data_IF_813888845454
#
_entry.id   IF_813888845454
#
_cell.length_a   1.000
_cell.length_b   1.000
_cell.length_c   1.000
_cell.angle_alpha   90.00
_cell.angle_beta   90.00
_cell.angle_gamma   90.00
#
_symmetry.space_group_name_H-M   'P 1'
#
loop_
_entity.id
_entity.type
_entity.pdbx_description
1 polymer ?
#
# COMPACT_ATOMS: atom_id res chain seq x y z
N UNK A 1 11.26 -12.77 -21.53
CA UNK A 1 9.71 -13.51 -20.41
C UNK A 1 8.59 -12.72 -20.38
N UNK A 2 8.97 -11.18 -20.47
CA UNK A 2 7.79 -10.07 -19.69
C UNK A 2 6.97 -10.00 -20.43
N UNK A 3 7.73 -10.24 -22.47
CA UNK A 3 6.52 -10.24 -23.42
C UNK A 3 5.99 -11.56 -23.31
N UNK A 4 6.00 -12.28 -22.96
CA UNK A 4 5.31 -13.54 -23.10
C UNK A 4 4.49 -13.66 -22.33
N UNK A 5 4.58 -12.93 -20.80
CA UNK A 5 3.59 -12.60 -19.87
C UNK A 5 2.54 -11.21 -19.92
N UNK A 6 2.98 -10.58 -21.03
CA UNK A 6 1.96 -9.22 -21.51
C UNK A 6 1.01 -10.25 -22.57
N UNK A 7 1.95 -10.87 -23.64
CA UNK A 7 0.82 -11.33 -24.41
C UNK A 7 -0.12 -12.58 -23.75
N UNK A 8 0.07 -12.96 -22.60
CA UNK A 8 -0.69 -14.02 -21.86
C UNK A 8 -1.72 -13.06 -21.38
N UNK A 9 -1.77 -11.90 -20.82
CA UNK A 9 -2.14 -11.08 -20.19
C UNK A 9 -3.54 -10.63 -21.40
N UNK A 10 -2.62 -10.20 -22.44
CA UNK A 10 -3.44 -9.46 -23.18
C UNK A 10 -4.54 -10.51 -23.93
N UNK A 11 -3.88 -11.45 -24.01
CA UNK A 11 -4.26 -12.34 -24.80
C UNK A 11 -6.64 -12.98 -23.96
N UNK A 12 -5.65 -13.06 -22.41
CA UNK A 12 -6.75 -13.84 -21.78
C UNK A 12 -7.62 -12.51 -21.33
N UNK A 13 -7.34 -11.11 -21.71
CA UNK A 13 -8.26 -10.07 -21.39
C UNK A 13 -8.81 -9.49 -22.49
N UNK A 14 -8.56 -9.80 -23.80
CA UNK A 14 -9.50 -10.15 -25.22
C UNK A 14 -10.85 -11.27 -25.27
N UNK A 15 -10.17 -12.20 -24.62
CA UNK A 15 -11.19 -13.56 -24.20
C UNK A 15 -12.38 -12.47 -23.09
N UNK A 16 -12.05 -11.89 -22.06
CA UNK A 16 -12.58 -11.58 -20.88
C UNK A 16 -13.13 -10.60 -21.27
N UNK A 17 -12.70 -9.49 -21.96
CA UNK A 17 -13.54 -8.24 -21.98
C UNK A 17 -14.88 -7.99 -22.33
N UNK A 18 -15.67 -9.00 -23.14
CA UNK A 18 -17.06 -9.18 -23.54
C UNK A 18 -18.10 -9.69 -22.57
N UNK A 19 -17.37 -10.63 -21.58
CA UNK A 19 -18.53 -10.73 -20.54
C UNK A 19 -18.27 -9.88 -19.13
N UNK A 20 -19.32 -9.36 -18.99
CA UNK A 20 -19.44 -8.98 -17.82
C UNK A 20 -19.17 -9.93 -16.53
N UNK A 21 -18.33 -9.96 -15.38
CA UNK A 21 -18.07 -11.00 -14.28
C UNK A 21 -19.21 -11.25 -13.68
N UNK A 22 -19.83 -11.66 -13.25
CA UNK A 22 -21.03 -11.78 -12.32
C UNK A 22 -19.77 -11.90 -10.65
N UNK A 23 -21.03 -10.64 -10.38
CA UNK A 23 -19.77 -10.02 -8.62
C UNK A 23 -19.77 -8.58 -8.85
N UNK A 24 -18.95 -8.01 -10.08
CA UNK A 24 -18.66 -6.80 -9.73
C UNK A 24 -16.90 -6.64 -10.20
N UNK A 25 -16.31 -5.79 -10.67
CA UNK A 25 -15.19 -5.33 -11.04
C UNK A 25 -13.88 -5.79 -9.90
N UNK A 26 -13.99 -5.90 -8.66
CA UNK A 26 -13.58 -6.40 -7.25
C UNK A 26 -14.16 -7.72 -6.80
N UNK A 27 -14.83 -8.24 -7.63
CA UNK A 27 -15.12 -10.08 -7.28
C UNK A 27 -13.88 -10.99 -7.12
N UNK A 28 -13.72 -11.51 -5.95
CA UNK A 28 -12.92 -12.84 -5.57
C UNK A 28 -12.87 -13.91 -7.01
N UNK A 29 -11.10 -13.81 -7.40
CA UNK A 29 -10.92 -14.27 -8.52
C UNK A 29 -9.87 -15.70 -7.76
N UNK A 30 -9.78 -16.85 -8.46
CA UNK A 30 -9.52 -18.07 -8.35
C UNK A 30 -8.01 -17.38 -8.57
N UNK A 31 -7.06 -17.80 -7.51
CA UNK A 31 -5.60 -17.48 -7.56
C UNK A 31 -4.75 -18.40 -8.36
N UNK A 32 -4.00 -18.46 -9.16
CA UNK A 32 -2.88 -19.60 -10.09
C UNK A 32 -2.23 -20.69 -9.42
N UNK A 33 -2.61 -20.11 -7.66
CA UNK A 33 -1.74 -21.18 -7.30
C UNK A 33 -2.04 -21.27 -5.49
N UNK A 34 -2.32 -22.03 -5.00
CA UNK A 34 -2.90 -22.02 -3.71
C UNK A 34 -2.26 -21.05 -2.60
N UNK A 35 -3.16 -20.39 -2.23
CA UNK A 35 -2.61 -18.95 -1.38
C UNK A 35 -1.99 -19.52 -0.18
N UNK A 36 -1.17 -19.04 0.38
CA UNK A 36 -0.45 -18.80 1.46
C UNK A 36 -0.90 -18.00 2.65
N UNK A 37 -0.76 -16.62 2.17
CA UNK A 37 -1.46 -15.32 2.90
C UNK A 37 -2.68 -15.16 2.17
N UNK A 38 -3.73 -14.24 3.53
CA UNK A 38 -4.62 -13.74 3.05
C UNK A 38 -4.42 -12.41 2.77
N UNK A 39 -3.93 -11.49 3.44
CA UNK A 39 -3.66 -10.36 2.90
C UNK A 39 -2.36 -9.68 3.29
N UNK A 40 -1.77 -8.50 2.82
CA UNK A 40 -0.56 -8.03 2.77
C UNK A 40 -0.55 -7.19 3.00
N UNK A 41 0.33 -6.46 4.44
CA UNK A 41 0.37 -5.11 4.85
C UNK A 41 1.56 -4.53 4.71
N UNK A 42 1.86 -3.50 3.59
CA UNK A 42 2.88 -3.28 2.88
C UNK A 42 3.43 -1.63 3.71
N UNK A 43 4.72 -2.09 4.70
CA UNK A 43 4.68 -1.02 5.48
C UNK A 43 5.96 0.00 4.45
N UNK A 44 5.34 0.46 3.82
CA UNK A 44 6.28 1.37 2.80
C UNK A 44 7.15 2.61 4.21
N UNK A 45 8.40 2.55 3.83
CA UNK A 45 9.13 4.09 4.29
C UNK A 45 9.73 4.81 3.35
N UNK A 46 9.21 5.72 3.26
CA UNK A 46 9.54 6.92 2.38
C UNK A 46 10.88 7.45 2.05
N UNK A 47 11.83 7.62 1.38
CA UNK A 47 13.07 8.29 1.48
C UNK A 47 14.07 6.85 1.67
N UNK A 48 13.22 5.72 2.30
CA UNK A 48 14.39 5.06 2.40
C UNK A 48 15.18 5.21 3.90
N UNK A 49 15.12 4.39 4.56
CA UNK A 49 16.49 4.15 5.70
C UNK A 49 17.73 3.89 5.11
N UNK A 50 18.86 4.35 5.65
CA UNK A 50 20.12 3.70 5.25
C UNK A 50 20.09 2.13 5.68
N UNK A 51 19.76 1.14 4.67
CA UNK A 51 20.09 -0.38 4.65
C UNK A 51 21.59 -0.51 4.86
N UNK A 52 22.30 -0.17 4.86
CA UNK A 52 24.37 -0.30 5.61
C UNK A 52 24.13 0.46 6.91
N UNK A 53 23.34 1.03 7.85
CA UNK A 53 23.26 1.18 9.14
C UNK A 53 22.17 0.67 9.99
N UNK A 54 21.38 -0.18 8.94
CA UNK A 54 20.31 -1.22 9.80
C UNK A 54 20.13 -2.60 9.78
N UNK A 55 20.36 -3.04 8.46
CA UNK A 55 20.31 -4.93 8.63
C UNK A 55 21.29 -5.54 7.73
N UNK A 56 22.39 -4.61 7.09
CA UNK A 56 22.86 -4.95 6.24
C UNK A 56 24.42 -4.53 6.57
N UNK A 57 25.06 -5.10 7.43
CA UNK A 57 26.42 -4.54 8.48
C UNK A 57 27.37 -4.77 6.92
N UNK A 58 28.23 -3.34 6.78
CA UNK A 58 29.66 -3.76 5.76
C UNK A 58 30.87 -3.57 6.38
N UNK A 59 31.64 -5.07 6.79
CA UNK A 59 32.40 -5.12 7.37
C UNK A 59 33.88 -4.07 6.85
N UNK A 60 33.42 -4.80 5.48
CA UNK A 60 34.69 -2.89 5.11
C UNK A 60 35.00 -1.59 5.04
N UNK A 61 33.55 -1.06 5.20
CA UNK A 61 33.29 0.11 5.43
C UNK A 61 34.15 0.37 7.04
N UNK A 62 33.84 -0.47 7.69
CA UNK A 62 34.21 -0.38 9.45
C UNK A 62 35.92 0.08 9.00
N UNK A 63 36.62 -1.05 8.05
CA UNK A 63 37.64 -1.50 7.69
C UNK A 63 38.48 0.71 7.30
N UNK A 64 37.67 0.93 6.56
CA UNK A 64 37.79 2.00 5.99
C UNK A 64 37.24 3.49 6.18
N UNK A 65 37.17 3.24 7.63
CA UNK A 65 36.54 4.29 8.08
C UNK A 65 37.54 5.75 7.93
N UNK A 66 36.64 6.89 7.36
CA UNK A 66 37.96 7.92 7.32
C UNK A 66 39.05 7.90 6.37
N UNK A 67 39.04 7.28 5.62
CA UNK A 67 39.93 6.64 4.27
C UNK A 67 38.85 7.59 3.26
N UNK A 68 39.89 8.37 2.47
CA UNK A 68 39.30 8.81 1.14
C UNK A 68 39.59 7.77 -0.20
N UNK A 69 38.59 7.42 -1.19
CA UNK A 69 38.06 6.92 -2.10
C UNK A 69 37.90 7.79 -3.21
N UNK A 70 38.07 7.25 -4.77
CA UNK A 70 37.97 7.72 -5.63
C UNK A 70 36.43 7.50 -6.18
N UNK A 71 35.30 8.14 -5.96
CA UNK A 71 33.93 7.39 -5.96
C UNK A 71 33.71 8.61 -6.74
N UNK A 72 32.76 8.48 -7.93
CA UNK A 72 31.89 9.40 -9.04
C UNK A 72 30.37 9.14 -8.34
N UNK A 73 29.93 10.26 -8.08
CA UNK A 73 29.13 10.80 -6.93
C UNK A 73 28.17 11.79 -8.10
N UNK A 74 26.53 11.85 -7.79
CA UNK A 74 25.72 12.64 -8.71
C UNK A 74 26.22 14.03 -7.70
N UNK A 75 26.85 14.15 -6.65
CA UNK A 75 27.04 15.12 -5.91
C UNK A 75 28.28 15.98 -5.56
N UNK A 76 28.97 15.04 -6.81
CA UNK A 76 30.62 15.67 -6.76
C UNK A 76 31.48 14.63 -5.85
N UNK A 77 32.61 15.22 -4.78
CA UNK A 77 33.34 14.60 -4.18
C UNK A 77 32.55 14.06 -2.62
N UNK A 78 32.30 12.74 -2.33
CA UNK A 78 31.34 12.28 -1.28
C UNK A 78 31.99 12.74 0.04
N UNK A 79 33.28 13.34 0.22
CA UNK A 79 33.93 13.22 1.53
C UNK A 79 34.88 12.01 1.91
N UNK A 80 35.26 11.52 3.27
CA UNK A 80 35.63 10.45 3.64
C UNK A 80 34.77 9.40 3.66
N UNK A 81 35.06 8.37 3.69
CA UNK A 81 33.83 7.02 3.89
C UNK A 81 33.64 6.87 5.16
N UNK A 82 32.32 6.75 5.75
CA UNK A 82 31.92 6.56 7.13
C UNK A 82 31.56 5.60 7.64
N UNK A 83 32.25 4.74 8.61
CA UNK A 83 31.13 3.46 9.31
C UNK A 83 29.53 3.74 9.66
N UNK A 84 29.28 2.45 10.04
CA UNK A 84 27.61 3.23 10.76
C UNK A 84 28.75 3.86 12.32
N UNK A 85 27.52 4.79 12.39
CA UNK A 85 27.81 4.85 13.91
C UNK A 85 26.98 4.34 14.65
N UNK A 86 26.12 2.90 14.46
CA UNK A 86 25.27 1.92 15.23
C UNK A 86 26.27 1.16 15.44
N UNK A 87 25.79 -0.11 16.42
CA UNK A 87 26.11 -1.45 16.99
C UNK A 87 25.40 -2.06 16.21
N UNK A 88 25.81 -3.35 16.15
CA UNK A 88 25.43 -4.15 15.16
C UNK A 88 25.39 -5.73 16.08
N UNK A 89 24.12 -6.86 16.16
CA UNK A 89 24.53 -7.91 16.76
C UNK A 89 23.52 -8.79 15.89
N UNK A 90 24.19 -9.47 16.03
CA UNK A 90 23.56 -10.92 15.50
C UNK A 90 22.36 -11.64 16.44
N UNK A 91 21.21 -12.04 15.87
CA UNK A 91 20.14 -12.32 16.43
C UNK A 91 19.45 -13.59 15.80
N UNK A 92 18.61 -14.05 16.52
CA UNK A 92 17.97 -15.45 16.10
C UNK A 92 18.83 -16.69 15.73
N UNK A 93 18.32 -17.67 15.08
CA UNK A 93 19.34 -18.72 14.81
C UNK A 93 19.91 -18.64 13.31
N UNK A 94 19.15 -17.67 12.70
CA UNK A 94 19.63 -17.18 11.48
C UNK A 94 20.71 -16.49 11.37
N UNK A 95 21.16 -15.79 12.91
CA UNK A 95 22.47 -15.18 12.56
C UNK A 95 21.89 -13.95 11.78
N UNK A 96 21.38 -13.34 11.56
CA UNK A 96 20.58 -11.93 10.87
C UNK A 96 21.63 -11.01 11.82
N UNK A 97 22.34 -9.82 11.12
CA UNK A 97 22.66 -8.54 11.90
C UNK A 97 21.98 -7.43 11.90
N UNK A 98 21.24 -7.16 12.74
CA UNK A 98 20.39 -6.03 13.15
C UNK A 98 21.57 -5.07 13.88
N UNK A 99 21.16 -3.46 13.46
CA UNK A 99 21.43 -2.47 14.65
C UNK A 99 20.72 -2.62 15.93
N UNK A 100 21.20 -1.84 16.57
CA UNK A 100 20.89 -1.43 18.13
C UNK A 100 19.69 -0.88 18.05
N UNK A 101 19.08 0.15 16.93
CA UNK A 101 18.03 0.80 16.54
C UNK A 101 16.74 -0.26 16.39
N UNK A 102 16.87 -1.47 16.27
CA UNK A 102 15.54 -2.26 15.85
C UNK A 102 15.46 -3.64 16.64
N UNK A 103 15.37 -3.34 18.08
CA UNK A 103 15.35 -4.58 19.07
C UNK A 103 14.27 -5.16 18.99
N UNK A 104 13.04 -4.67 18.65
CA UNK A 104 11.94 -5.57 18.39
C UNK A 104 12.17 -6.06 17.15
N UNK A 105 12.12 -5.71 15.81
CA UNK A 105 12.01 -6.21 14.83
C UNK A 105 13.56 -7.52 15.33
N UNK A 106 14.49 -7.21 15.51
CA UNK A 106 15.67 -8.19 15.86
C UNK A 106 15.04 -9.38 16.67
N UNK A 107 13.82 -9.55 17.16
CA UNK A 107 13.55 -10.56 17.52
C UNK A 107 12.40 -11.55 17.01
N UNK A 108 12.47 -10.86 15.60
CA UNK A 108 11.57 -11.43 14.88
C UNK A 108 12.34 -12.04 13.57
N UNK A 109 13.66 -11.89 13.53
CA UNK A 109 14.76 -12.30 12.23
C UNK A 109 14.34 -13.60 11.49
N UNK A 110 14.24 -14.37 12.55
CA UNK A 110 13.77 -15.93 11.83
C UNK A 110 12.61 -15.89 11.03
N UNK A 111 12.14 -15.19 11.61
CA UNK A 111 10.63 -15.36 10.34
C UNK A 111 10.60 -13.99 9.04
N UNK A 112 12.14 -13.32 9.29
CA UNK A 112 12.04 -12.65 7.93
C UNK A 112 13.18 -12.93 6.85
N UNK A 113 12.51 -12.66 5.79
CA UNK A 113 13.09 -12.85 4.82
C UNK A 113 14.41 -11.67 4.52
N UNK A 114 15.38 -10.96 4.29
CA UNK A 114 16.23 -10.04 3.76
C UNK A 114 16.88 -9.92 2.59
N UNK A 115 16.22 -9.42 2.18
CA UNK A 115 16.74 -8.74 0.26
C UNK A 115 17.84 -8.04 0.09
N UNK A 116 18.99 -7.82 0.80
CA UNK A 116 19.80 -7.01 0.33
C UNK A 116 20.67 -6.07 -0.62
N UNK A 117 20.10 -7.21 -1.72
CA UNK A 117 20.78 -6.85 -2.94
C UNK A 117 20.02 -5.76 -3.70
N UNK A 118 18.18 -5.45 -3.16
CA UNK A 118 17.72 -4.26 -4.35
C UNK A 118 18.63 -3.15 -4.42
N UNK A 119 18.71 -2.71 -5.74
CA UNK A 119 18.91 -1.42 -6.22
C UNK A 119 17.83 -0.69 -6.70
N UNK A 120 17.96 0.27 -7.17
CA UNK A 120 16.91 1.34 -7.95
C UNK A 120 17.88 2.17 -8.99
N UNK A 121 17.27 2.47 -10.21
CA UNK A 121 18.17 3.23 -11.26
C UNK A 121 18.33 4.49 -10.81
N UNK A 122 17.60 4.85 -9.80
CA UNK A 122 17.44 6.38 -9.71
C UNK A 122 17.79 7.09 -8.14
N UNK A 123 19.02 8.14 -8.26
CA UNK A 123 19.19 8.65 -7.08
C UNK A 123 17.94 9.58 -6.53
N UNK A 124 17.17 10.07 -7.33
CA UNK A 124 15.97 10.70 -6.78
C UNK A 124 14.97 9.78 -6.31
N UNK A 125 14.35 10.84 -4.98
CA UNK A 125 13.59 9.71 -4.34
C UNK A 125 11.99 9.82 -4.93
N UNK A 126 11.84 10.60 -5.76
CA UNK A 126 10.43 9.51 -6.51
C UNK A 126 10.47 9.20 -7.59
N UNK A 127 11.34 8.92 -8.08
CA UNK A 127 11.97 7.86 -9.22
C UNK A 127 11.92 6.52 -8.51
N UNK A 128 12.89 6.43 -7.65
CA UNK A 128 13.52 5.40 -6.57
C UNK A 128 12.03 5.00 -6.26
N UNK A 129 11.17 5.78 -5.72
CA UNK A 129 9.90 5.09 -5.24
C UNK A 129 8.52 4.35 -6.20
N UNK A 130 8.60 5.34 -7.38
CA UNK A 130 8.15 4.86 -8.55
C UNK A 130 8.42 3.58 -8.61
N UNK A 131 9.88 3.02 -8.54
CA UNK A 131 10.40 1.86 -9.65
C UNK A 131 9.90 0.64 -8.08
N UNK A 132 10.08 1.35 -6.68
CA UNK A 132 9.99 0.33 -5.46
C UNK A 132 8.46 -0.34 -5.34
N UNK A 133 7.22 1.01 -6.10
CA UNK A 133 5.84 0.43 -6.45
C UNK A 133 5.31 -0.31 -7.36
N UNK A 134 6.17 0.28 -8.54
CA UNK A 134 5.55 -0.18 -9.94
C UNK A 134 6.75 -1.29 -10.92
N UNK A 135 7.93 -1.23 -10.59
CA UNK A 135 8.70 -1.87 -11.03
C UNK A 135 10.01 -0.95 -12.25
N UNK A 136 9.10 0.33 -12.29
CA UNK A 136 9.79 1.14 -13.49
C UNK A 136 10.01 2.63 -12.48
N UNK A 137 11.15 3.03 -12.63
CA UNK A 137 11.39 5.01 -12.04
C UNK A 137 10.51 5.85 -12.68
N UNK A 138 9.50 5.60 -13.21
CA UNK A 138 8.79 6.55 -14.02
C UNK A 138 6.97 6.23 -13.12
N UNK A 139 6.47 7.01 -13.81
CA UNK A 139 4.61 7.37 -13.30
C UNK A 139 3.90 6.30 -14.76
N UNK A 140 2.97 6.11 -14.08
CA UNK A 140 1.58 6.03 -15.22
C UNK A 140 1.33 4.62 -15.19
N UNK A 141 2.05 3.42 -14.02
CA UNK A 141 2.36 2.18 -14.59
C UNK A 141 0.69 2.10 -12.90
N UNK A 142 0.53 0.48 -12.98
CA UNK A 142 0.12 0.19 -11.98
C UNK A 142 0.74 -0.20 -10.71
N UNK A 143 0.42 -0.12 -9.55
CA UNK A 143 1.01 -0.24 -8.36
C UNK A 143 0.98 -1.76 -7.97
N UNK A 144 2.24 -2.40 -7.42
CA UNK A 144 1.63 -3.63 -6.58
C UNK A 144 0.16 -4.17 -6.15
N UNK A 145 -0.02 -2.97 -5.14
CA UNK A 145 -1.59 -3.39 -4.83
C UNK A 145 -2.54 -3.30 -6.05
N UNK A 146 -2.53 -2.40 -6.87
CA UNK A 146 -3.12 -2.29 -7.80
C UNK A 146 -3.08 -3.70 -8.73
N UNK A 147 -1.91 -4.68 -8.87
CA UNK A 147 -1.79 -5.25 -9.13
C UNK A 147 -2.29 -6.82 -8.37
N UNK A 148 -2.22 -6.70 -7.23
CA UNK A 148 -3.02 -7.73 -6.78
C UNK A 148 -4.13 -7.70 -6.51
N UNK A 149 -4.94 -6.62 -6.51
CA UNK A 149 -6.29 -6.62 -6.54
C UNK A 149 -7.40 -7.00 -8.19
N UNK A 150 -6.28 -6.46 -8.82
CA UNK A 150 -6.80 -6.99 -10.68
C UNK A 150 -6.82 -8.53 -10.46
N UNK A 151 -5.75 -9.04 -10.03
CA UNK A 151 -5.28 -10.77 -10.41
C UNK A 151 -6.52 -11.15 -9.38
N UNK A 152 -6.52 -10.92 -8.23
CA UNK A 152 -7.41 -11.78 -6.97
C UNK A 152 -8.55 -11.06 -6.78
N UNK A 153 -8.66 -9.73 -6.96
CA UNK A 153 -9.95 -9.30 -6.38
C UNK A 153 -9.93 -8.70 -4.62
N UNK A 154 -10.98 -8.85 -4.71
CA UNK A 154 -11.34 -8.73 -2.74
C UNK A 154 -12.09 -9.75 -2.18
N UNK A 155 -12.06 -10.09 -0.95
CA UNK A 155 -13.00 -10.78 -0.46
C UNK A 155 -13.94 -10.36 0.57
N UNK A 156 -13.98 -8.46 0.46
CA UNK A 156 -14.42 -7.29 1.51
C UNK A 156 -15.56 -6.59 0.25
N UNK A 157 -16.47 -6.49 0.72
CA UNK A 157 -17.37 -5.72 -0.44
C UNK A 157 -17.53 -4.35 0.13
N UNK A 158 -17.53 -4.44 1.19
CA UNK A 158 -17.88 -3.03 2.09
C UNK A 158 -16.43 -1.95 2.16
N UNK A 159 -15.29 -2.00 1.67
CA UNK A 159 -13.86 -1.95 2.37
C UNK A 159 -13.40 -2.01 1.23
N UNK A 160 -12.66 -0.83 0.52
CA UNK A 160 -11.68 -1.42 -0.86
C UNK A 160 -10.77 -2.74 -0.71
N UNK A 161 -10.50 -3.35 -1.45
CA UNK A 161 -9.12 -4.18 -1.57
C UNK A 161 -8.28 -3.54 -1.65
N UNK A 162 -7.56 -2.36 -1.70
CA UNK A 162 -6.43 -1.72 -1.84
C UNK A 162 -7.00 -0.36 -1.19
N UNK A 163 -5.93 -0.18 0.22
CA UNK A 163 -6.15 0.48 0.99
C UNK A 163 -4.83 1.17 1.04
N UNK A 164 -4.35 2.62 1.73
CA UNK A 164 -3.29 3.14 1.60
C UNK A 164 -3.27 4.13 2.69
N UNK A 165 -2.72 3.96 3.82
CA UNK A 165 -2.49 4.66 4.83
C UNK A 165 -1.43 5.98 5.08
N UNK A 166 -1.74 7.28 4.87
CA UNK A 166 -1.22 8.54 4.42
C UNK A 166 -0.91 9.01 5.10
N UNK A 167 -0.02 10.38 5.31
CA UNK A 167 0.13 10.97 6.23
C UNK A 167 -0.71 12.42 5.95
N UNK A 168 -0.98 13.60 6.75
CA UNK A 168 -1.48 14.68 6.39
C UNK A 168 -0.68 15.85 5.37
N UNK A 169 0.34 15.61 5.56
CA UNK A 169 1.60 16.15 4.71
C UNK A 169 1.47 15.84 3.23
N UNK A 170 0.60 14.84 3.05
CA UNK A 170 0.74 14.65 1.72
C UNK A 170 2.00 12.80 1.36
N UNK A 171 2.19 12.33 0.06
CA UNK A 171 3.20 11.48 0.03
C UNK A 171 3.72 12.06 -1.38
N UNK A 172 5.49 12.01 -1.28
CA UNK A 172 5.98 12.73 -2.16
C UNK A 172 6.12 11.72 -3.77
N UNK A 173 5.51 12.64 -4.88
CA UNK A 173 5.16 11.96 -6.10
C UNK A 173 3.71 11.55 -5.83
N UNK A 174 2.66 11.80 -5.05
CA UNK A 174 1.39 12.16 -4.77
C UNK A 174 0.76 10.83 -5.51
N UNK A 175 -0.47 10.43 -5.95
CA UNK A 175 -1.42 9.50 -5.92
C UNK A 175 -0.24 8.76 -7.12
N UNK A 176 0.38 9.32 -7.71
CA UNK A 176 1.07 7.99 -8.42
C UNK A 176 1.51 6.60 -8.01
N UNK A 177 1.66 6.39 -6.41
CA UNK A 177 2.43 6.14 -5.75
C UNK A 177 1.19 4.31 -5.29
N UNK A 178 -0.19 4.97 -6.11
CA UNK A 178 -1.10 3.75 -5.57
C UNK A 178 -2.09 3.92 -6.74
N UNK A 179 -1.51 4.03 -7.75
CA UNK A 179 -2.09 4.45 -8.86
C UNK A 179 -2.80 3.14 -9.77
N UNK A 180 -3.66 2.98 -10.47
CA UNK A 180 -3.91 1.58 -11.15
C UNK A 180 -3.34 2.22 -12.71
N UNK A 181 -2.79 3.07 -12.65
CA UNK A 181 -1.87 2.76 -14.00
C UNK A 181 -2.91 3.02 -15.05
N UNK A 182 -2.62 2.12 -16.28
CA UNK A 182 -3.53 1.22 -17.39
C UNK A 182 -4.94 0.67 -17.18
N UNK A 183 -4.70 0.40 -15.59
CA UNK A 183 -5.90 -0.39 -15.42
C UNK A 183 -7.10 0.14 -14.77
N UNK A 184 -7.77 -0.38 -14.99
CA UNK A 184 -9.66 0.26 -14.68
C UNK A 184 -9.10 1.26 -13.44
N UNK A 185 -9.77 2.24 -13.30
CA UNK A 185 -9.59 2.77 -11.83
C UNK A 185 -10.33 2.28 -10.43
N UNK A 186 -10.95 1.32 -10.75
CA UNK A 186 -11.48 1.08 -9.82
C UNK A 186 -10.52 -0.14 -9.22
N UNK A 187 -9.14 -0.03 -9.51
CA UNK A 187 -8.37 -1.23 -8.71
C UNK A 187 -7.22 0.04 -8.28
N UNK A 188 -7.47 0.96 -8.37
CA UNK A 188 -6.45 2.48 -7.83
C UNK A 188 -6.69 2.26 -5.87
N UNK A 189 -5.75 2.43 -5.30
CA UNK A 189 -5.58 2.68 -4.05
C UNK A 189 -6.38 3.70 -3.29
N UNK A 190 -7.24 3.20 -2.18
CA UNK A 190 -8.30 4.14 -1.54
C UNK A 190 -7.17 4.69 -0.28
N UNK A 191 -6.84 6.37 -0.51
CA UNK A 191 -6.24 6.64 0.41
C UNK A 191 -7.24 7.38 2.12
N UNK A 192 -6.37 6.61 2.75
CA UNK A 192 -6.93 6.28 4.06
C UNK A 192 -6.27 7.84 5.21
N UNK A 193 -6.64 9.11 5.81
CA UNK A 193 -5.45 9.49 6.50
C UNK A 193 -5.71 9.24 7.91
N UNK A 194 -4.85 9.30 8.32
CA UNK A 194 -4.29 9.29 9.83
C UNK A 194 -3.68 10.82 10.68
N UNK A 195 -3.37 11.30 11.70
CA UNK A 195 -4.73 11.38 12.37
C UNK A 195 -6.39 12.31 11.76
N UNK A 196 -6.99 11.70 12.28
CA UNK A 196 -8.49 12.47 11.96
C UNK A 196 -9.66 11.47 11.20
N UNK A 197 -10.77 12.17 10.86
CA UNK A 197 -11.75 11.76 10.17
C UNK A 197 -10.17 10.64 8.62
N UNK A 198 -10.62 9.65 8.22
CA UNK A 198 -9.93 8.61 7.63
C UNK A 198 -10.20 8.88 6.04
N UNK A 199 -11.65 9.59 5.95
CA UNK A 199 -11.80 9.62 4.58
C UNK A 199 -12.53 11.03 4.44
N UNK A 200 -12.41 12.15 3.87
CA UNK A 200 -12.90 13.42 3.64
C UNK A 200 -14.38 13.56 3.26
N UNK A 201 -15.25 14.00 4.04
CA UNK A 201 -17.00 14.19 3.60
C UNK A 201 -17.69 12.76 3.60
N UNK A 202 -16.90 11.80 4.28
CA UNK A 202 -17.28 10.57 4.60
C UNK A 202 -18.73 10.36 5.69
N UNK A 203 -19.31 11.40 6.32
CA UNK A 203 -19.94 11.47 7.27
C UNK A 203 -21.21 11.92 6.28
N UNK A 204 -22.92 11.30 6.61
CA UNK A 204 -23.69 12.29 5.81
C UNK A 204 -23.87 12.94 6.27
N UNK A 205 -24.32 14.35 5.30
CA UNK A 205 -24.66 15.97 5.53
C UNK A 205 -26.05 15.63 6.50
N UNK A 206 -25.64 16.18 7.98
CA UNK A 206 -27.05 16.51 8.88
C UNK A 206 -28.81 16.74 8.26
N UNK A 207 -28.57 17.39 7.08
CA UNK A 207 -29.88 17.34 6.89
C UNK A 207 -30.35 16.17 5.69
N UNK A 208 -29.68 15.37 5.78
CA UNK A 208 -30.24 14.30 4.75
C UNK A 208 -30.54 13.29 5.74
N UNK A 209 -31.54 12.74 5.62
CA UNK A 209 -31.85 11.49 6.48
C UNK A 209 -31.56 9.93 5.33
N UNK A 210 -31.36 9.17 6.33
CA UNK A 210 -30.66 7.92 5.75
C UNK A 210 -31.45 7.11 4.93
N UNK A 211 -33.11 7.22 5.20
CA UNK A 211 -33.79 7.28 3.92
C UNK A 211 -33.64 7.42 2.65
N UNK A 212 -33.37 9.51 2.57
CA UNK A 212 -33.14 10.09 1.49
C UNK A 212 -31.76 9.76 0.58
N UNK A 213 -31.35 9.37 1.53
CA UNK A 213 -29.83 9.17 1.11
C UNK A 213 -29.43 8.11 0.09
N UNK A 214 -30.40 6.76 0.83
CA UNK A 214 -30.19 5.36 0.28
C UNK A 214 -31.43 5.41 -1.42
N UNK A 215 -32.12 6.27 -1.54
CA UNK A 215 -33.31 6.14 -2.40
C UNK A 215 -32.47 7.43 -3.47
N UNK A 216 -31.34 8.36 -2.81
CA UNK A 216 -30.57 9.24 -3.85
C UNK A 216 -29.95 8.30 -4.68
N UNK A 217 -29.30 7.10 -4.07
CA UNK A 217 -28.26 6.33 -4.51
C UNK A 217 -28.87 5.25 -5.82
N UNK A 218 -30.28 4.71 -5.07
CA UNK A 218 -30.70 3.76 -5.77
C UNK A 218 -31.44 4.52 -7.05
N UNK A 219 -31.90 5.47 -7.14
CA UNK A 219 -32.18 6.68 -8.11
C UNK A 219 -30.81 6.45 -9.25
N UNK A 220 -29.63 7.13 -8.56
CA UNK A 220 -28.31 7.23 -9.72
C UNK A 220 -27.88 5.88 -10.12
N UNK A 221 -27.73 4.93 -8.75
CA UNK A 221 -28.00 3.73 -9.60
C UNK A 221 -29.03 3.33 -11.16
N UNK A 222 -29.81 3.44 -11.11
CA UNK A 222 -30.95 3.42 -12.26
C UNK A 222 -30.53 3.89 -13.48
N UNK A 223 -29.81 5.70 -13.49
CA UNK A 223 -29.74 6.44 -14.07
C UNK A 223 -28.42 5.72 -14.82
N UNK A 224 -27.52 5.53 -13.72
CA UNK A 224 -25.91 5.15 -14.18
C UNK A 224 -26.10 3.42 -15.17
N UNK A 225 -27.13 2.45 -15.00
CA UNK A 225 -26.62 1.09 -15.15
C UNK A 225 -27.44 1.57 -16.42
N UNK A 226 -28.49 2.59 -16.60
CA UNK A 226 -29.28 2.83 -18.04
C UNK A 226 -28.23 3.35 -18.91
N UNK A 227 -27.04 3.88 -18.68
CA UNK A 227 -26.51 5.04 -19.41
C UNK A 227 -25.28 4.07 -19.71
N UNK A 228 -24.75 3.03 -18.77
CA UNK A 228 -23.91 1.50 -18.87
C UNK A 228 -24.66 1.09 -20.06
N UNK A 229 -25.85 0.44 -20.17
CA UNK A 229 -25.93 -0.02 -21.08
C UNK A 229 -26.53 0.47 -22.44
N UNK A 230 -26.29 2.06 -22.66
CA UNK A 230 -25.95 2.46 -23.90
C UNK A 230 -24.42 2.66 -24.51
N UNK A 231 -23.98 2.12 -23.24
CA UNK A 231 -21.84 2.16 -23.42
C UNK A 231 -21.69 1.04 -22.62
N UNK A 232 -22.27 -0.08 -23.16
CA UNK A 232 -21.49 -1.45 -23.28
C UNK A 232 -20.09 -1.60 -23.12
N UNK A 233 -19.73 -1.73 -22.66
CA UNK A 233 -17.89 -2.26 -22.66
C UNK A 233 -16.85 -0.91 -22.03
N UNK A 234 -16.98 0.13 -21.25
CA UNK A 234 -16.33 1.15 -20.64
C UNK A 234 -15.79 0.45 -19.09
N UNK A 235 -15.22 0.07 -18.97
CA UNK A 235 -14.78 -0.75 -17.68
C UNK A 235 -14.75 0.90 -16.76
N UNK A 236 -14.42 1.61 -17.10
CA UNK A 236 -14.10 3.20 -16.41
C UNK A 236 -15.28 3.43 -15.95
N UNK A 237 -16.14 3.48 -16.56
CA UNK A 237 -17.86 3.66 -16.18
C UNK A 237 -18.40 2.59 -14.98
N UNK A 238 -18.18 1.36 -15.40
CA UNK A 238 -18.65 0.60 -14.20
C UNK A 238 -17.73 0.79 -12.78
N UNK A 239 -16.50 1.23 -12.69
CA UNK A 239 -15.59 1.36 -11.59
C UNK A 239 -16.56 2.59 -11.08
N UNK A 240 -16.60 3.99 -11.62
CA UNK A 240 -17.38 4.74 -11.40
C UNK A 240 -18.36 4.38 -10.39
N UNK A 241 -19.57 4.01 -11.27
CA UNK A 241 -20.87 3.35 -10.49
C UNK A 241 -20.35 2.61 -9.46
N UNK A 242 -19.55 1.66 -9.03
CA UNK A 242 -19.87 0.51 -7.96
C UNK A 242 -18.87 1.84 -7.15
N UNK A 243 -17.97 2.31 -6.86
CA UNK A 243 -17.32 3.48 -6.38
C UNK A 243 -18.39 4.44 -5.42
N UNK A 244 -19.60 4.83 -5.58
CA UNK A 244 -20.44 4.89 -5.34
C UNK A 244 -21.35 4.03 -4.13
N UNK A 245 -21.57 2.74 -4.70
CA UNK A 245 -22.09 2.34 -4.00
C UNK A 245 -21.04 1.65 -2.72
N UNK A 246 -19.34 1.26 -2.56
CA UNK A 246 -18.67 1.21 -2.04
C UNK A 246 -18.56 2.46 -1.22
N UNK A 247 -18.53 3.91 -1.66
CA UNK A 247 -18.42 4.68 -0.79
C UNK A 247 -19.43 4.62 0.19
N UNK A 248 -20.54 4.67 0.04
CA UNK A 248 -21.74 4.46 0.93
C UNK A 248 -21.64 3.45 1.85
N UNK A 249 -21.34 1.80 1.56
CA UNK A 249 -20.94 1.03 2.67
C UNK A 249 -19.66 1.52 3.09
N UNK A 250 -18.82 2.55 3.28
CA UNK A 250 -18.08 2.60 3.90
C UNK A 250 -17.81 3.41 4.58
N UNK A 251 -19.05 4.13 4.96
CA UNK A 251 -19.66 5.34 5.85
C UNK A 251 -20.40 4.85 7.01
N UNK A 252 -20.25 3.58 6.96
CA UNK A 252 -20.62 2.09 8.11
C UNK A 252 -19.62 1.71 8.37
N UNK A 253 -18.93 1.63 7.86
CA UNK A 253 -17.71 0.74 8.38
C UNK A 253 -16.15 1.10 9.04
N UNK A 254 -16.10 2.27 7.89
CA UNK A 254 -14.63 2.86 7.88
C UNK A 254 -14.66 4.16 9.14
N UNK A 255 -15.58 4.38 10.03
CA UNK A 255 -16.19 5.02 10.88
C UNK A 255 -15.22 4.57 11.86
N UNK A 256 -16.07 3.15 12.45
CA UNK A 256 -15.62 2.42 13.32
C UNK A 256 -13.74 1.64 13.41
N UNK A 257 -13.35 2.06 12.45
CA UNK A 257 -11.81 1.92 11.77
C UNK A 257 -10.96 2.91 12.85
N UNK A 258 -11.27 3.46 12.56
CA UNK A 258 -10.42 5.07 13.31
C UNK A 258 -10.86 5.01 14.08
N UNK A 259 -11.61 4.31 15.21
CA UNK A 259 -12.13 4.38 16.67
C UNK A 259 -11.42 3.66 17.61
N UNK A 260 -9.98 4.23 17.66
CA UNK A 260 -9.02 3.30 18.90
C UNK A 260 -9.30 3.55 20.62
N UNK A 261 -10.85 4.23 20.65
CA UNK A 261 -11.41 4.08 21.95
C UNK A 261 -11.34 3.16 23.12
N UNK A 262 -11.99 2.17 22.28
CA UNK A 262 -12.21 0.41 22.55
C UNK A 262 -10.59 -0.33 22.39
N UNK A 263 -9.54 -0.05 22.46
CA UNK A 263 -8.39 -0.75 22.44
C UNK A 263 -7.91 -0.87 23.90
N UNK A 264 -7.65 -2.14 24.27
CA UNK A 264 -7.18 -2.20 25.31
C UNK A 264 -5.46 -1.41 25.69
N UNK A 265 -5.20 -1.41 26.97
CA UNK A 265 -4.31 -0.80 27.29
C UNK A 265 -3.04 -1.10 26.91
N UNK A 266 -2.58 -2.61 26.46
CA UNK A 266 -1.96 -3.45 26.15
C UNK A 266 -1.42 -2.86 24.79
N UNK A 267 -2.58 -3.15 24.06
CA UNK A 267 -2.67 -3.09 22.65
C UNK A 267 -2.45 -1.53 22.46
N UNK A 268 -2.77 -0.32 23.04
CA UNK A 268 -2.05 1.14 23.40
C UNK A 268 -0.68 1.15 22.78
N UNK A 269 -0.43 0.53 24.53
CA UNK A 269 1.34 0.35 24.74
C UNK A 269 2.26 -0.22 23.66
N UNK A 270 1.66 -0.99 23.02
CA UNK A 270 2.17 -2.35 21.61
C UNK A 270 2.57 -1.47 20.47
N UNK A 271 1.37 -0.73 20.65
CA UNK A 271 1.71 0.21 18.82
C UNK A 271 1.85 1.65 19.26
N UNK A 272 2.38 2.01 20.29
CA UNK A 272 3.32 3.46 20.99
C UNK A 272 2.13 4.36 20.30
N UNK A 273 1.06 4.26 21.08
CA UNK A 273 -0.12 5.41 21.00
C UNK A 273 -0.32 6.36 22.05
N UNK A 274 0.28 6.36 22.92
CA UNK A 274 0.48 6.97 24.09
C UNK A 274 1.36 7.72 24.36
N UNK A 275 2.41 7.64 22.98
CA UNK A 275 3.34 8.70 23.17
C UNK A 275 3.73 8.96 22.18
N UNK A 276 4.02 10.39 21.96
CA UNK A 276 3.91 11.42 20.73
C UNK A 276 4.57 11.08 19.74
N UNK A 277 5.62 10.44 19.92
CA UNK A 277 6.78 10.38 18.71
C UNK A 277 6.68 9.09 17.64
N UNK A 278 5.52 8.46 18.26
CA UNK A 278 5.20 7.23 17.82
C UNK A 278 3.27 6.90 17.49
N UNK A 279 2.85 7.58 18.41
CA UNK A 279 1.22 7.55 18.13
C UNK A 279 0.79 7.46 16.83
N UNK A 280 1.36 8.64 15.73
CA UNK A 280 0.58 8.94 14.53
C UNK A 280 0.96 7.73 13.65
N UNK A 281 2.56 7.19 13.52
CA UNK A 281 2.96 5.66 12.86
C UNK A 281 1.98 4.29 13.36
N UNK A 282 1.65 4.42 14.47
CA UNK A 282 1.17 3.30 15.51
C UNK A 282 -0.52 3.14 15.12
N UNK A 283 -0.82 4.13 15.06
CA UNK A 283 -1.73 4.70 14.86
C UNK A 283 -2.43 3.90 13.37
N UNK A 284 -1.30 3.94 12.25
CA UNK A 284 -1.78 3.52 11.19
C UNK A 284 -1.67 2.09 11.05
N UNK A 285 -0.14 1.08 11.88
CA UNK A 285 0.48 0.30 12.04
C UNK A 285 -1.04 -0.46 12.91
N UNK A 286 -2.00 -0.12 13.44
CA UNK A 286 -3.36 -0.40 14.54
C UNK A 286 -4.37 -0.60 13.27
N UNK A 287 -4.22 0.47 12.09
CA UNK A 287 -5.34 0.40 11.57
C UNK A 287 -5.16 -0.49 10.16
N UNK A 288 -4.33 -1.10 10.03
CA UNK A 288 -3.67 -1.42 9.00
C UNK A 288 -3.82 -3.12 9.33
N UNK A 289 -3.37 -3.29 10.75
CA UNK A 289 -4.57 -4.40 11.20
C UNK A 289 -5.61 -4.75 10.95
N UNK A 290 -6.32 -3.94 11.66
CA UNK A 290 -7.91 -3.99 11.35
C UNK A 290 -8.22 -3.88 10.09
N UNK A 291 -7.97 -3.74 9.10
CA UNK A 291 -8.65 -3.53 8.12
C UNK A 291 -8.54 -4.74 7.35
N UNK A 292 -6.73 -5.48 7.68
CA UNK A 292 -6.58 -7.15 7.18
C UNK A 292 -7.60 -7.89 8.05
N UNK A 293 -7.95 -7.73 9.15
CA UNK A 293 -8.86 -8.50 10.21
C UNK A 293 -10.14 -8.89 9.71
N UNK A 294 -10.95 -7.32 8.74
CA UNK A 294 -12.00 -7.40 7.92
C UNK A 294 -11.98 -7.63 6.74
N UNK A 295 -10.78 -8.50 6.24
CA UNK A 295 -10.75 -8.99 4.57
C UNK A 295 -10.41 -8.10 3.67
N UNK A 296 -9.32 -6.94 4.30
CA UNK A 296 -9.05 -5.75 3.26
C UNK A 296 -7.24 -6.95 2.55
#
# INVERSE_FOLDING_TARGET
LGLLALGDILYSQAQVAGAPQPGGLLAPRQPHFAPRAKAVIWLFMEGGPSGVDLFDRKPQLERSDGKRIAIDTFNGNPGPLMKSPFRFHQHGECGAWVCEKYPHVARHVDEIAFVKSCFTESNDHVPALYQMNTGIPRAGLPTAGAWVTYGLGSENCNLPGFVVLGGTKGIKGGSQHWSAGFLPSGYQGTLLRSPGSPILNLDRPKHVADGDQRAQLDLLHRLNHKHLQAHAGEPDLTARIESFELAYRMQMEAVDLADTSHETTLTRQLYGLDHKTTQVFGNKCLMARRLVERGV
#
